data_IF_531967076239
#
_entry.id   IF_531967076239
#
_cell.length_a   1.000
_cell.length_b   1.000
_cell.length_c   1.000
_cell.angle_alpha   90.00
_cell.angle_beta   90.00
_cell.angle_gamma   90.00
#
_symmetry.space_group_name_H-M   'P 1'
#
loop_
_entity.id
_entity.type
_entity.pdbx_description
1 polymer ?
#
# COMPACT_ATOMS: atom_id res chain seq x y z
N UNK A 1 18.03 -5.79 11.98
CA UNK A 1 18.55 -4.85 11.50
C UNK A 1 17.54 -4.31 10.12
N UNK A 2 16.34 -3.52 10.51
CA UNK A 2 14.81 -3.28 9.99
C UNK A 2 15.40 -2.62 9.01
N UNK A 3 15.09 -2.99 7.47
CA UNK A 3 14.95 -1.99 6.64
C UNK A 3 13.72 -1.48 6.59
N UNK A 4 14.13 0.20 7.33
CA UNK A 4 13.00 0.93 6.83
C UNK A 4 12.56 1.23 5.43
N UNK A 5 11.65 0.36 4.58
CA UNK A 5 11.28 0.75 3.88
C UNK A 5 10.70 2.10 3.35
N UNK A 6 11.28 2.61 3.29
CA UNK A 6 11.38 4.38 3.32
C UNK A 6 10.20 5.10 2.57
N UNK A 7 10.38 4.03 1.19
CA UNK A 7 9.83 4.75 -0.42
C UNK A 7 8.51 3.77 -0.61
N UNK A 8 7.35 3.72 -0.80
CA UNK A 8 6.68 2.73 -1.10
C UNK A 8 6.82 2.87 -2.98
N UNK A 9 7.70 1.95 -3.23
CA UNK A 9 8.18 2.27 -4.35
C UNK A 9 8.28 0.97 -5.61
N UNK A 10 8.22 0.15 -6.50
CA UNK A 10 8.29 -0.45 -7.46
C UNK A 10 9.56 -1.71 -7.36
N UNK A 11 10.78 -0.84 -7.42
CA UNK A 11 12.15 -1.42 -7.62
C UNK A 11 12.41 -1.76 -5.80
N UNK A 12 11.42 -1.54 -4.87
CA UNK A 12 11.87 -2.04 -3.22
C UNK A 12 11.56 -3.61 -3.37
N UNK A 13 10.17 -3.56 -3.98
CA UNK A 13 9.78 -5.35 -3.83
C UNK A 13 10.54 -5.83 -5.07
N UNK A 14 10.79 -7.43 -4.11
CA UNK A 14 10.95 -8.77 -5.06
C UNK A 14 10.34 -9.15 -6.14
N UNK A 15 10.97 -9.28 -7.74
CA UNK A 15 10.95 -9.96 -8.30
C UNK A 15 9.09 -9.34 -8.95
N UNK A 16 8.06 -9.88 -9.56
CA UNK A 16 6.65 -9.56 -9.59
C UNK A 16 7.38 -8.88 -11.11
N UNK A 17 8.26 -9.16 -11.77
CA UNK A 17 8.43 -8.37 -13.01
C UNK A 17 7.65 -7.96 -14.05
N UNK A 18 6.69 -8.96 -14.58
CA UNK A 18 5.39 -9.09 -15.43
C UNK A 18 4.37 -7.95 -14.97
N UNK A 19 4.02 -8.16 -13.58
CA UNK A 19 2.95 -7.82 -13.12
C UNK A 19 2.97 -6.40 -12.34
N UNK A 20 4.39 -5.77 -12.57
CA UNK A 20 5.17 -4.44 -12.26
C UNK A 20 4.99 -4.07 -13.56
N UNK A 21 5.73 -4.54 -14.72
CA UNK A 21 5.41 -3.50 -16.16
C UNK A 21 4.25 -3.60 -16.51
N UNK A 22 2.74 -5.08 -16.39
CA UNK A 22 1.81 -4.39 -16.52
C UNK A 22 0.84 -3.04 -15.59
N UNK A 23 1.20 -3.00 -14.53
CA UNK A 23 0.26 -2.08 -13.76
C UNK A 23 1.25 -0.48 -14.21
N UNK A 24 2.80 -0.95 -14.74
CA UNK A 24 3.38 0.55 -15.16
C UNK A 24 2.41 0.75 -16.39
N UNK A 25 2.37 -0.17 -17.75
CA UNK A 25 2.04 0.18 -18.84
C UNK A 25 0.58 0.72 -18.69
N UNK A 26 -0.24 0.12 -17.84
CA UNK A 26 -1.65 0.64 -17.32
C UNK A 26 -1.88 1.97 -17.36
N UNK A 27 -1.03 2.78 -16.07
CA UNK A 27 -0.73 4.15 -16.18
C UNK A 27 0.06 4.90 -17.59
N UNK A 28 1.14 4.47 -18.23
CA UNK A 28 1.65 4.92 -19.06
C UNK A 28 0.46 5.09 -20.44
N UNK A 29 -0.41 4.00 -20.43
CA UNK A 29 -1.32 4.28 -22.10
C UNK A 29 -2.73 5.14 -21.11
N UNK A 30 -3.04 5.64 -20.09
CA UNK A 30 -4.06 5.96 -19.45
C UNK A 30 -5.11 5.14 -19.49
N UNK A 31 -5.02 3.71 -19.41
CA UNK A 31 -5.77 2.95 -18.61
C UNK A 31 -5.75 1.60 -17.47
N UNK A 32 -5.58 2.36 -16.47
CA UNK A 32 -5.83 2.19 -15.24
C UNK A 32 -7.79 1.38 -14.88
N UNK A 33 -7.60 0.07 -14.90
CA UNK A 33 -8.77 -0.30 -14.48
C UNK A 33 -9.24 0.60 -13.08
N UNK A 34 -10.74 0.64 -13.50
CA UNK A 34 -11.37 1.34 -12.35
C UNK A 34 -11.20 -0.33 -10.65
N UNK A 35 -11.15 -1.28 -11.01
CA UNK A 35 -10.80 -2.38 -9.96
C UNK A 35 -9.58 -3.19 -10.33
N UNK A 36 -8.96 -3.69 -8.99
CA UNK A 36 -7.97 -4.26 -10.14
C UNK A 36 -7.68 -5.57 -8.37
N UNK A 37 -7.97 -6.54 -8.72
CA UNK A 37 -7.70 -7.70 -7.84
C UNK A 37 -6.54 -8.47 -7.63
N UNK A 38 -5.36 -7.86 -6.56
CA UNK A 38 -3.91 -8.76 -6.68
C UNK A 38 -4.23 -10.30 -5.57
N UNK A 39 -4.06 -11.42 -6.40
CA UNK A 39 -4.25 -12.68 -5.83
C UNK A 39 -2.82 -12.94 -5.71
N UNK A 40 -2.51 -13.86 -4.72
CA UNK A 40 -1.38 -14.72 -4.64
C UNK A 40 -1.64 -15.32 -3.21
N UNK A 41 -0.41 -15.97 -3.06
CA UNK A 41 -0.49 -16.72 -1.46
C UNK A 41 -0.17 -15.57 -0.51
N UNK A 42 -0.11 -16.01 0.94
CA UNK A 42 -0.07 -15.11 2.31
C UNK A 42 1.61 -14.92 2.39
N UNK A 43 1.67 -13.68 2.47
CA UNK A 43 2.83 -12.94 2.46
C UNK A 43 3.19 -13.21 0.89
N UNK A 44 2.93 -13.09 0.14
CA UNK A 44 3.55 -12.14 -1.19
C UNK A 44 3.20 -10.84 -1.14
N UNK A 45 3.95 -10.31 -2.54
CA UNK A 45 4.15 -8.87 -2.45
C UNK A 45 2.62 -8.02 -3.18
N UNK A 46 1.71 -8.53 -2.73
CA UNK A 46 0.21 -8.06 -3.47
C UNK A 46 0.36 -6.74 -3.09
N UNK A 47 0.34 -6.83 -1.42
CA UNK A 47 0.04 -5.67 -0.54
C UNK A 47 1.04 -4.62 -0.86
N UNK A 48 2.34 -4.98 -0.39
CA UNK A 48 3.28 -3.79 -1.71
C UNK A 48 3.40 -3.59 -2.71
N UNK A 49 2.67 -4.06 -3.41
CA UNK A 49 2.38 -3.70 -4.91
C UNK A 49 1.33 -2.99 -4.92
N UNK A 50 0.69 -3.13 -4.42
CA UNK A 50 -1.21 -2.47 -4.31
C UNK A 50 -0.53 -0.57 -3.70
N UNK A 51 0.11 -0.66 -2.72
CA UNK A 51 0.89 0.32 -1.76
C UNK A 51 1.91 1.15 -3.00
N UNK A 52 2.66 0.51 -3.59
CA UNK A 52 3.78 0.99 -4.30
C UNK A 52 2.84 1.22 -5.72
N UNK A 53 1.69 0.92 -6.62
CA UNK A 53 0.83 1.31 -7.42
C UNK A 53 0.10 2.65 -6.78
N UNK A 54 -0.19 2.76 -5.63
CA UNK A 54 -1.15 3.79 -5.39
C UNK A 54 -0.15 5.05 -5.16
N UNK A 55 1.01 4.79 -4.74
CA UNK A 55 2.03 5.86 -4.88
C UNK A 55 2.42 6.06 -6.48
N UNK A 56 2.51 5.45 -6.91
CA UNK A 56 3.09 5.82 -8.37
C UNK A 56 1.74 6.49 -9.31
N UNK A 57 0.23 6.24 -8.82
CA UNK A 57 -0.58 6.87 -9.52
C UNK A 57 -0.56 8.27 -8.61
N UNK A 58 -0.25 8.45 -7.85
CA UNK A 58 -0.26 9.96 -7.15
C UNK A 58 0.68 10.49 -6.98
N UNK A 59 1.60 10.37 -7.46
CA UNK A 59 3.26 10.72 -7.88
C UNK A 59 3.00 12.26 -8.85
N UNK A 60 3.68 13.31 -8.80
CA UNK A 60 3.81 14.44 -9.18
C UNK A 60 5.15 14.19 -10.81
N UNK A 61 5.89 13.66 -10.14
CA UNK A 61 7.49 13.34 -11.03
C UNK A 61 7.66 11.95 -11.19
N UNK A 62 6.90 10.97 -11.93
CA UNK A 62 7.02 9.71 -12.14
C UNK A 62 7.90 9.64 -13.28
N UNK A 63 8.97 8.80 -12.94
CA UNK A 63 9.97 8.66 -13.70
C UNK A 63 10.29 7.14 -14.08
N UNK A 64 11.33 6.39 -14.81
CA UNK A 64 11.81 5.18 -14.98
C UNK A 64 10.61 4.17 -14.87
N UNK A 65 9.15 4.34 -14.95
CA UNK A 65 8.47 3.59 -14.42
C UNK A 65 8.15 3.29 -12.98
N UNK A 66 8.38 4.66 -12.27
CA UNK A 66 8.36 4.32 -10.71
C UNK A 66 8.34 5.48 -10.18
N UNK A 67 7.55 5.49 -8.97
CA UNK A 67 7.18 7.08 -8.11
C UNK A 67 8.37 7.73 -7.50
N UNK A 68 8.64 9.07 -7.97
CA UNK A 68 9.77 9.50 -7.45
C UNK A 68 10.70 9.43 -6.29
N UNK A 69 9.70 9.25 -5.09
CA UNK A 69 9.77 8.90 -3.83
C UNK A 69 10.20 10.36 -2.88
N UNK A 70 10.33 11.04 -3.83
CA UNK A 70 10.63 12.58 -2.79
C UNK A 70 9.65 14.04 -3.26
N UNK A 71 8.86 13.45 -3.75
CA UNK A 71 7.46 14.85 -3.91
C UNK A 71 6.59 14.75 -2.69
N UNK A 72 5.66 15.97 -2.72
CA UNK A 72 5.24 15.90 -1.54
C UNK A 72 4.08 14.44 -1.23
N UNK A 73 2.85 14.18 -2.45
CA UNK A 73 2.43 13.08 -2.29
C UNK A 73 3.34 11.61 -2.00
N UNK A 74 4.20 11.86 -2.45
CA UNK A 74 4.97 10.20 -2.30
C UNK A 74 5.38 10.28 -0.59
N UNK A 75 6.02 11.74 -0.15
CA UNK A 75 5.99 11.53 1.15
C UNK A 75 4.84 11.06 2.26
N UNK A 76 3.60 11.33 1.71
CA UNK A 76 1.96 11.52 2.36
C UNK A 76 2.29 9.92 2.02
N UNK A 77 2.26 9.21 1.16
CA UNK A 77 2.09 7.68 0.72
C UNK A 77 2.83 7.03 1.36
N UNK A 78 3.68 7.09 1.42
CA UNK A 78 5.13 6.15 2.31
C UNK A 78 4.63 6.50 3.90
N UNK A 79 4.38 7.72 4.47
CA UNK A 79 3.63 7.64 5.73
C UNK A 79 1.95 6.80 5.56
N UNK A 80 1.48 6.13 4.46
CA UNK A 80 -0.12 6.09 4.74
C UNK A 80 -0.69 7.18 5.04
N UNK A 81 -0.78 8.36 5.01
CA UNK A 81 -1.23 9.21 5.24
C UNK A 81 -1.75 10.13 3.95
N UNK A 82 -1.82 9.98 2.49
CA UNK A 82 -2.03 10.48 1.54
C UNK A 82 -3.55 10.61 1.50
N UNK A 83 -4.32 11.97 1.58
CA UNK A 83 -5.96 12.15 1.49
C UNK A 83 -6.48 11.00 0.35
N UNK A 84 -5.80 11.19 -0.68
CA UNK A 84 -6.55 10.18 -1.66
C UNK A 84 -6.29 8.96 -1.77
N UNK A 85 -5.18 8.21 -0.51
CA UNK A 85 -5.27 6.81 -0.44
C UNK A 85 -6.24 6.57 0.74
N UNK A 86 -7.15 5.76 0.61
CA UNK A 86 -8.13 4.76 1.53
C UNK A 86 -7.57 3.57 2.19
N UNK A 87 -7.79 3.44 3.58
CA UNK A 87 -7.56 2.34 3.94
C UNK A 87 -9.01 1.34 4.55
N UNK A 88 -9.29 0.44 3.60
CA UNK A 88 -11.02 -0.35 4.20
C UNK A 88 -10.11 -1.79 4.89
N UNK A 89 -10.40 -1.96 5.65
CA UNK A 89 -9.44 -3.48 6.64
C UNK A 89 -10.72 -3.97 7.27
N UNK A 90 -10.50 -5.09 7.95
CA UNK A 90 -11.12 -5.87 8.80
C UNK A 90 -11.14 -4.88 9.98
N UNK A 91 -12.20 -5.10 10.97
CA UNK A 91 -12.41 -4.49 12.44
C UNK A 91 -13.11 -5.63 13.21
N UNK A 92 -13.14 -5.41 14.42
CA UNK A 92 -13.59 -5.90 15.43
C UNK A 92 -13.82 -5.68 16.75
N UNK A 93 -14.87 -6.24 17.15
CA UNK A 93 -15.76 -5.72 18.19
C UNK A 93 -14.76 -5.58 19.33
N UNK A 94 -14.35 -4.99 20.46
CA UNK A 94 -13.26 -5.13 21.53
C UNK A 94 -14.20 -4.60 22.94
N UNK A 95 -14.31 -5.20 24.58
CA UNK A 95 -14.36 -5.07 25.57
C UNK A 95 -13.99 -3.35 25.81
N UNK A 96 -12.88 -2.26 25.21
CA UNK A 96 -12.60 -1.42 25.26
C UNK A 96 -13.61 -0.36 24.51
N UNK A 97 -14.22 -0.84 22.50
CA UNK A 97 -15.20 -0.70 22.13
C UNK A 97 -15.95 -1.00 21.83
N UNK A 98 -17.15 -1.36 22.74
CA UNK A 98 -18.48 -2.15 22.36
C UNK A 98 -19.24 -1.86 21.10
N UNK A 99 -19.21 -0.71 20.13
CA UNK A 99 -19.90 -0.20 18.63
C UNK A 99 -19.24 -1.10 17.90
N UNK A 100 -19.79 -0.93 16.72
CA UNK A 100 -19.27 -0.95 15.78
C UNK A 100 -18.37 -0.46 15.04
N UNK A 101 -16.68 -0.69 15.36
CA UNK A 101 -15.62 0.09 14.92
C UNK A 101 -15.77 0.35 13.46
N UNK A 102 -15.36 1.44 12.61
CA UNK A 102 -15.10 1.44 11.12
C UNK A 102 -13.48 1.25 11.08
N UNK A 103 -13.41 1.36 10.07
CA UNK A 103 -11.70 1.21 9.97
C UNK A 103 -10.90 2.48 9.97
N UNK A 104 -11.59 3.35 10.10
CA UNK A 104 -11.23 5.13 9.94
C UNK A 104 -10.73 5.08 11.78
N UNK A 105 -11.39 4.42 13.19
CA UNK A 105 -10.92 4.35 13.90
C UNK A 105 -9.93 3.42 14.38
N UNK A 106 -9.22 2.63 13.49
CA UNK A 106 -8.22 2.10 14.10
C UNK A 106 -6.78 2.14 12.60
N UNK A 107 -6.92 3.18 12.19
CA UNK A 107 -5.92 3.47 10.73
C UNK A 107 -5.01 4.33 11.93
N UNK A 108 -4.57 4.57 12.87
CA UNK A 108 -3.39 4.72 12.81
C UNK A 108 -2.38 3.01 13.66
N UNK A 109 -3.01 2.38 14.04
CA UNK A 109 -2.99 0.99 14.46
C UNK A 109 -2.47 0.26 13.07
N UNK A 110 -3.39 0.43 12.49
CA UNK A 110 -3.20 -0.28 10.88
C UNK A 110 -2.00 0.49 10.06
N UNK A 111 -1.92 2.03 9.93
CA UNK A 111 -0.15 2.22 9.58
C UNK A 111 0.81 1.68 10.19
N UNK A 112 0.32 1.73 11.59
CA UNK A 112 1.56 1.22 12.55
C UNK A 112 2.28 0.10 11.90
N UNK A 113 1.10 -0.83 12.00
CA UNK A 113 0.87 -2.50 11.13
C UNK A 113 1.75 -2.47 9.78
N UNK A 114 1.27 -1.66 9.07
CA UNK A 114 1.54 -1.56 7.96
C UNK A 114 3.18 -1.32 7.44
N UNK A 115 3.57 -0.45 8.26
CA UNK A 115 4.92 0.55 8.48
C UNK A 115 5.83 -0.42 8.85
N UNK A 116 5.48 -1.31 9.86
CA UNK A 116 6.10 -2.48 10.18
C UNK A 116 6.61 -3.92 9.69
N UNK A 117 5.56 -3.78 9.01
CA UNK A 117 5.75 -4.99 7.68
C UNK A 117 5.43 -4.90 6.49
N UNK A 118 5.83 -4.43 5.52
CA UNK A 118 5.25 -4.28 4.01
C UNK A 118 4.73 -5.79 3.14
N UNK A 119 5.22 -6.90 3.96
CA UNK A 119 4.29 -7.89 3.45
C UNK A 119 3.86 -8.64 5.03
N UNK A 120 2.64 -7.97 4.88
CA UNK A 120 1.85 -8.54 6.09
C UNK A 120 0.88 -9.63 6.18
N UNK A 121 0.86 -10.62 7.56
CA UNK A 121 0.02 -11.55 7.29
C UNK A 121 -1.28 -10.96 7.92
N UNK A 122 -2.58 -10.63 7.59
CA UNK A 122 -4.01 -10.44 8.07
C UNK A 122 -4.04 -11.02 9.83
N UNK A 123 -3.70 -12.72 9.91
CA UNK A 123 -3.85 -12.88 10.82
C UNK A 123 -3.14 -12.15 12.20
N UNK A 124 -2.13 -11.66 11.46
CA UNK A 124 -1.45 -10.73 12.73
C UNK A 124 -1.68 -9.55 13.60
N UNK A 125 -3.27 -9.38 12.29
CA UNK A 125 -3.94 -7.61 12.62
C UNK A 125 -4.79 -8.45 13.55
N UNK A 126 -5.24 -9.60 13.28
CA UNK A 126 -5.84 -10.14 14.59
C UNK A 126 -5.62 -10.06 16.07
N UNK A 127 -4.41 -10.39 16.35
CA UNK A 127 -3.32 -10.40 17.63
C UNK A 127 -3.67 -12.16 17.98
#
# INVERSE_FOLDING_TARGET
MLAIFGSMQFKEIPGQHEIKARLIQSVKTNRVSHALLLSGTVGSGNYALALAFAQYLQCQNPSDGDSCGVCPSCHQSAGLVHPDIHFVFPVARTTSNPGEPASDDLIEEWRKFIIADPFPVLEEWYG
#
